data_IF_421126566200
#
_entry.id   IF_421126566200
#
_cell.length_a   1.000
_cell.length_b   1.000
_cell.length_c   1.000
_cell.angle_alpha   90.00
_cell.angle_beta   90.00
_cell.angle_gamma   90.00
#
_symmetry.space_group_name_H-M   'P 1'
#
loop_
_entity.id
_entity.type
_entity.pdbx_description
1 polymer ?
#
# COMPACT_ATOMS: atom_id res chain seq x y z
N UNK A 1 24.07 4.84 2.35
CA UNK A 1 23.53 4.41 1.42
C UNK A 1 22.72 5.61 0.12
N UNK A 2 23.30 5.90 -1.15
CA UNK A 2 22.76 6.17 -2.30
C UNK A 2 21.09 6.45 -1.97
N UNK A 3 20.70 7.58 -1.60
CA UNK A 3 18.99 7.57 -1.73
C UNK A 3 18.82 8.11 -2.93
N UNK A 4 18.80 6.85 -3.97
CA UNK A 4 18.17 7.12 -5.09
C UNK A 4 16.23 6.95 -5.37
N UNK A 5 16.06 7.76 -5.37
CA UNK A 5 14.77 8.35 -5.50
C UNK A 5 13.94 6.92 -6.03
N UNK A 6 12.36 6.15 -5.66
CA UNK A 6 12.29 5.38 -6.76
C UNK A 6 12.20 6.60 -8.40
N UNK A 7 11.70 5.80 -9.80
CA UNK A 7 10.74 6.00 -10.53
C UNK A 7 9.88 6.52 -10.60
N UNK A 8 9.53 7.84 -11.08
CA UNK A 8 8.01 7.99 -10.83
C UNK A 8 7.30 7.13 -11.01
N UNK A 9 6.08 6.69 -11.05
CA UNK A 9 5.04 5.86 -11.18
C UNK A 9 4.80 4.74 -9.97
N UNK A 10 6.11 4.34 -9.90
CA UNK A 10 7.04 2.97 -8.83
C UNK A 10 5.57 3.60 -8.13
N UNK A 11 5.31 2.04 -7.40
CA UNK A 11 4.78 1.37 -6.35
C UNK A 11 6.19 1.45 -5.31
N UNK A 12 5.91 1.89 -4.01
CA UNK A 12 6.67 1.41 -2.86
C UNK A 12 6.21 0.82 -2.22
N UNK A 13 6.64 0.25 -0.75
CA UNK A 13 6.35 -0.57 -0.03
C UNK A 13 7.21 -0.64 1.44
N UNK A 14 6.70 0.11 2.79
CA UNK A 14 7.22 0.29 4.10
C UNK A 14 6.70 -0.38 5.25
N UNK A 15 7.22 -0.41 6.48
CA UNK A 15 6.28 -1.26 7.34
C UNK A 15 6.46 -0.03 9.22
N UNK A 16 6.33 1.34 8.06
CA UNK A 16 6.12 2.50 9.22
C UNK A 16 5.50 2.55 10.58
N UNK A 17 4.38 1.30 10.09
CA UNK A 17 2.89 1.36 11.05
C UNK A 17 3.38 -0.19 12.07
N UNK A 18 4.22 -0.45 11.96
CA UNK A 18 4.72 -1.93 12.79
C UNK A 18 5.11 -3.23 11.73
N UNK A 19 5.61 -3.95 12.05
CA UNK A 19 5.91 -5.22 11.52
C UNK A 19 5.33 -6.07 10.81
N UNK A 20 4.06 -5.83 11.06
CA UNK A 20 2.72 -7.16 10.69
C UNK A 20 1.46 -6.22 9.63
N UNK A 21 2.30 -4.48 9.26
CA UNK A 21 1.55 -3.81 8.26
C UNK A 21 2.11 -3.03 7.43
N UNK A 22 2.00 -3.48 5.99
CA UNK A 22 3.01 -2.91 5.06
C UNK A 22 2.08 -1.60 4.17
N UNK A 23 2.16 -0.80 4.47
CA UNK A 23 1.97 0.52 3.96
C UNK A 23 2.39 0.50 2.36
N UNK A 24 1.42 1.01 1.36
CA UNK A 24 2.01 1.21 -0.32
C UNK A 24 1.76 2.61 -0.31
N UNK A 25 2.57 2.77 -1.27
CA UNK A 25 2.61 4.74 -2.16
C UNK A 25 3.15 4.66 -3.12
N UNK A 26 2.60 5.10 -4.07
CA UNK A 26 3.03 6.19 -5.73
C UNK A 26 4.08 6.57 -5.37
N UNK A 27 5.34 6.54 -6.24
CA UNK A 27 6.29 7.90 -6.47
C UNK A 27 5.83 8.84 -7.48
N UNK A 28 5.62 10.16 -6.92
CA UNK A 28 5.08 11.22 -8.12
C UNK A 28 6.99 11.78 -8.26
N UNK A 29 6.03 12.27 -9.87
CA UNK A 29 7.37 12.89 -10.79
C UNK A 29 7.96 14.33 -10.43
N UNK A 30 7.34 14.60 -8.86
CA UNK A 30 7.95 15.62 -7.85
C UNK A 30 8.86 15.52 -6.82
N UNK A 31 9.10 14.16 -6.15
CA UNK A 31 9.79 13.27 -5.47
C UNK A 31 9.10 13.01 -4.52
N UNK A 32 8.18 13.48 -4.53
CA UNK A 32 6.72 13.18 -3.17
C UNK A 32 6.13 11.96 -3.67
N UNK A 33 5.66 11.29 -2.27
CA UNK A 33 5.15 9.95 -1.98
C UNK A 33 3.62 10.01 -1.87
N UNK A 34 2.75 9.70 -3.21
CA UNK A 34 1.07 9.89 -3.14
C UNK A 34 0.53 8.73 -2.17
N UNK A 35 0.23 8.75 -1.46
CA UNK A 35 -0.75 7.61 -0.61
C UNK A 35 -1.79 7.77 0.35
N UNK A 36 -2.93 6.98 0.53
CA UNK A 36 -4.07 7.01 1.81
C UNK A 36 -3.00 7.01 2.96
N UNK A 37 -3.17 8.21 3.27
CA UNK A 37 -2.28 8.36 4.99
C UNK A 37 -3.07 7.44 6.10
N UNK A 38 -2.54 6.78 6.41
CA UNK A 38 -3.26 6.23 8.10
C UNK A 38 -2.82 7.22 8.99
N UNK A 39 -2.24 8.41 8.90
CA UNK A 39 -1.77 9.73 10.09
C UNK A 39 -3.56 10.75 9.88
N UNK A 40 -3.85 10.68 8.49
CA UNK A 40 -4.61 11.73 8.18
C UNK A 40 -5.84 11.52 7.57
N UNK A 41 -5.88 10.27 7.23
CA UNK A 41 -6.96 9.36 6.97
C UNK A 41 -7.70 9.70 5.80
N UNK A 42 -6.66 10.21 4.85
CA UNK A 42 -7.05 10.65 3.42
C UNK A 42 -5.69 10.38 2.48
N UNK A 43 -6.16 10.34 1.27
CA UNK A 43 -5.03 10.41 0.46
C UNK A 43 -4.37 11.83 0.30
N UNK A 44 -3.06 11.70 0.52
CA UNK A 44 -1.70 12.92 0.57
C UNK A 44 -0.50 12.61 -0.50
N UNK A 45 -0.01 13.48 -0.21
CA UNK A 45 1.37 13.55 -1.31
C UNK A 45 2.14 14.27 -0.31
N UNK A 46 3.19 13.36 0.40
CA UNK A 46 4.41 13.56 1.29
C UNK A 46 5.69 13.35 0.98
N UNK A 47 6.42 13.70 1.79
CA UNK A 47 7.98 13.63 1.21
C UNK A 47 8.38 11.91 1.77
N UNK A 48 9.31 11.08 0.91
CA UNK A 48 9.51 10.20 1.33
C UNK A 48 9.84 9.51 3.00
N UNK A 49 10.48 10.59 3.57
CA UNK A 49 10.59 10.09 5.47
C UNK A 49 9.86 10.63 5.85
N UNK A 50 8.87 11.42 5.26
CA UNK A 50 7.18 11.21 6.15
C UNK A 50 6.25 10.26 5.84
N UNK A 51 6.19 9.55 4.47
CA UNK A 51 5.85 8.56 4.34
C UNK A 51 6.29 6.80 4.91
N UNK A 52 7.87 6.78 5.14
CA UNK A 52 8.32 6.20 5.97
C UNK A 52 8.28 6.08 7.37
N UNK A 53 8.39 7.20 7.69
CA UNK A 53 8.45 7.13 9.32
C UNK A 53 9.58 6.73 10.01
N UNK A 54 10.69 7.00 9.11
CA UNK A 54 12.01 6.57 9.47
C UNK A 54 12.04 5.03 9.46
N UNK A 55 11.48 4.24 9.19
CA UNK A 55 11.20 2.90 8.62
C UNK A 55 11.95 2.77 6.89
N UNK A 56 12.28 1.28 7.11
CA UNK A 56 13.08 1.18 5.57
C UNK A 56 11.54 1.06 4.79
N UNK A 57 12.07 1.28 3.03
CA UNK A 57 11.16 0.80 2.23
C UNK A 57 11.51 0.11 1.09
N UNK A 58 10.96 -0.96 0.21
CA UNK A 58 11.43 -1.67 -0.52
C UNK A 58 10.60 -0.91 -2.02
N UNK A 59 10.84 -1.19 -3.28
CA UNK A 59 10.00 -1.72 -4.62
C UNK A 59 9.11 -2.73 -4.27
N UNK A 60 7.74 -2.35 -4.40
CA UNK A 60 6.27 -3.54 -4.79
C UNK A 60 6.91 -3.78 -6.41
N UNK A 61 6.11 -5.05 -6.02
CA UNK A 61 6.31 -5.94 -7.63
C UNK A 61 4.93 -5.51 -7.74
N UNK A 62 3.91 -4.41 -7.21
CA UNK A 62 2.34 -3.98 -7.66
C UNK A 62 2.95 -3.30 -8.87
N UNK A 63 2.51 -3.72 -9.82
CA UNK A 63 2.72 -2.41 -11.37
C UNK A 63 1.64 -3.50 -12.57
N UNK A 64 0.71 -2.32 -13.16
CA UNK A 64 0.12 -2.64 -14.06
C UNK A 64 0.83 -1.84 -15.56
N UNK A 65 -0.38 -2.05 -16.56
CA UNK A 65 0.28 -1.35 -17.86
C UNK A 65 0.23 0.01 -18.09
N UNK A 66 -0.18 0.80 -17.30
CA UNK A 66 -0.50 1.73 -17.23
C UNK A 66 0.65 2.69 -17.49
N UNK A 67 0.77 3.89 -18.05
CA UNK A 67 2.21 4.61 -18.26
C UNK A 67 2.50 5.53 -16.81
N UNK A 68 3.24 6.25 -16.50
CA UNK A 68 3.41 6.36 -15.36
C UNK A 68 2.74 7.58 -15.24
N UNK A 69 2.61 8.54 -15.87
CA UNK A 69 1.60 9.67 -15.87
C UNK A 69 0.68 9.70 -15.15
N UNK A 70 -0.34 8.32 -16.37
CA UNK A 70 -1.68 7.94 -15.85
C UNK A 70 -1.77 7.51 -14.62
N UNK A 71 -0.85 6.78 -14.19
CA UNK A 71 -0.73 6.25 -12.83
C UNK A 71 -1.03 7.65 -11.51
N UNK A 72 0.37 8.29 -11.72
CA UNK A 72 0.71 9.56 -10.53
C UNK A 72 -0.92 10.19 -10.97
N UNK A 73 -1.20 10.98 -12.32
CA UNK A 73 -2.38 11.19 -12.82
C UNK A 73 -3.91 10.69 -11.80
N UNK A 74 -4.26 9.77 -11.64
CA UNK A 74 -5.24 9.01 -10.99
C UNK A 74 -5.04 8.76 -9.75
N UNK A 75 -3.95 8.88 -9.00
CA UNK A 75 -3.17 8.85 -7.77
C UNK A 75 -3.53 10.44 -7.12
N UNK A 76 -3.05 11.40 -8.32
CA UNK A 76 -3.15 13.02 -7.85
C UNK A 76 -4.78 13.36 -7.46
N UNK A 77 -5.70 12.56 -8.83
CA UNK A 77 -6.58 13.23 -8.64
C UNK A 77 -7.31 12.95 -7.31
N UNK A 78 -7.03 11.67 -6.70
CA UNK A 78 -7.62 11.33 -5.31
C UNK A 78 -7.66 12.05 -4.22
N UNK A 79 -6.18 12.84 -4.52
CA UNK A 79 -6.03 14.01 -3.24
C UNK A 79 -7.39 14.42 -2.01
N UNK A 80 -7.34 14.32 -1.36
CA UNK A 80 -8.38 14.89 -0.39
C UNK A 80 -9.13 13.82 -0.05
N UNK A 81 -9.48 12.98 -1.06
CA UNK A 81 -10.54 11.65 -0.62
C UNK A 81 -9.96 11.14 0.85
N UNK A 82 -11.65 11.22 1.96
CA UNK A 82 -11.07 10.33 3.06
C UNK A 82 -11.12 8.51 2.46
N UNK A 83 -10.26 8.08 2.82
CA UNK A 83 -10.18 6.51 2.53
C UNK A 83 -9.92 5.34 3.71
N UNK A 84 -10.10 4.05 3.87
CA UNK A 84 -10.63 3.97 5.07
C UNK A 84 -9.11 2.85 5.16
N UNK A 85 -8.35 3.24 6.28
CA UNK A 85 -7.19 2.66 6.47
C UNK A 85 -6.80 1.60 6.87
N UNK A 86 -7.77 0.52 6.64
CA UNK A 86 -7.36 -0.90 6.75
C UNK A 86 -6.35 -1.73 5.67
N UNK A 87 -5.49 -2.67 6.14
CA UNK A 87 -4.36 -3.01 5.25
C UNK A 87 -4.79 -3.63 4.24
N UNK A 88 -6.03 -3.23 3.14
CA UNK A 88 -6.03 -3.89 2.22
C UNK A 88 -6.48 -2.84 1.50
N UNK A 89 -6.63 -1.38 1.78
CA UNK A 89 -7.14 -0.12 1.30
C UNK A 89 -6.05 0.44 0.46
N UNK A 90 -4.82 0.77 1.22
CA UNK A 90 -3.52 1.17 0.45
C UNK A 90 -3.38 0.31 -0.45
N UNK A 91 -3.51 -1.36 -0.17
CA UNK A 91 -3.22 -1.89 -1.62
C UNK A 91 -3.97 -1.62 -2.59
N UNK A 92 -4.93 -1.32 -2.50
CA UNK A 92 -6.14 -1.64 -3.41
C UNK A 92 -6.14 -0.12 -4.36
N UNK A 93 -5.54 1.11 -3.29
CA UNK A 93 -5.16 2.21 -3.94
C UNK A 93 -4.53 2.52 -5.19
N UNK A 94 -3.41 1.51 -4.86
CA UNK A 94 -1.90 1.40 -5.53
C UNK A 94 -2.24 0.64 -6.97
N UNK A 95 -3.02 -0.85 -6.93
CA UNK A 95 -3.90 -1.56 -7.60
C UNK A 95 -4.72 -0.92 -9.05
N UNK A 96 -5.63 0.12 -8.19
CA UNK A 96 -6.43 0.74 -8.96
C UNK A 96 -5.90 1.96 -9.74
N UNK A 97 -4.82 2.41 -9.59
CA UNK A 97 -3.67 3.21 -9.86
C UNK A 97 -3.24 2.61 -11.39
N UNK A 98 -2.58 1.82 -11.16
CA UNK A 98 -2.24 0.97 -11.89
C UNK A 98 -3.26 0.06 -13.14
N UNK A 99 -4.56 -0.26 -12.79
CA UNK A 99 -5.88 -0.34 -13.36
C UNK A 99 -5.59 -1.77 -13.13
N UNK A 100 -5.19 -2.18 -12.12
CA UNK A 100 -5.76 -3.92 -11.82
C UNK A 100 -6.44 -3.74 -10.89
N UNK A 101 -7.19 -5.34 -11.03
CA UNK A 101 -8.28 -5.36 -9.91
C UNK A 101 -7.70 -5.94 -8.26
N UNK A 102 -8.76 -5.05 -7.78
CA UNK A 102 -8.68 -5.47 -5.93
C UNK A 102 -8.63 -6.40 -5.48
N UNK A 103 -7.32 -7.01 -5.04
CA UNK A 103 -7.03 -8.37 -4.51
C UNK A 103 -7.83 -8.39 -3.47
N UNK A 104 -8.91 -9.49 -3.91
CA UNK A 104 -9.82 -10.39 -2.64
C UNK A 104 -9.07 -11.00 -1.21
N UNK A 105 -8.04 -10.44 -0.60
CA UNK A 105 -7.41 -11.24 0.41
C UNK A 105 -8.34 -11.67 1.07
N UNK A 106 -9.92 -11.47 1.30
CA UNK A 106 -10.85 -12.23 2.04
C UNK A 106 -11.11 -14.06 1.76
N UNK A 107 -10.19 -14.10 0.85
CA UNK A 107 -10.76 -15.88 0.80
C UNK A 107 -9.56 -16.94 0.62
N UNK A 108 -8.33 -15.87 1.77
CA UNK A 108 -7.13 -16.94 2.55
C UNK A 108 -7.06 -16.95 3.61
N UNK A 109 -8.58 -16.85 4.34
CA UNK A 109 -8.13 -16.87 6.14
C UNK A 109 -9.50 -17.50 6.16
N UNK A 110 -9.95 -18.42 5.99
CA UNK A 110 -10.89 -19.19 6.37
C UNK A 110 -10.58 -21.15 6.64
N UNK A 111 -9.55 -21.62 6.14
CA UNK A 111 -9.15 -22.75 6.48
C UNK A 111 -7.87 -23.33 7.19
N UNK A 112 -7.67 -22.83 8.44
CA UNK A 112 -7.06 -22.68 10.14
C UNK A 112 -7.69 -23.14 11.48
N UNK A 113 -8.89 -22.52 11.28
CA UNK A 113 -9.35 -22.62 12.56
C UNK A 113 -10.46 -23.69 12.93
N UNK A 114 -10.66 -24.87 11.90
CA UNK A 114 -11.83 -26.07 12.52
C UNK A 114 -10.49 -27.28 12.94
N UNK A 115 -9.53 -27.29 12.62
CA UNK A 115 -8.48 -28.40 12.87
C UNK A 115 -7.99 -28.59 14.26
N UNK A 116 -8.43 -27.20 15.29
CA UNK A 116 -7.41 -26.98 16.61
C UNK A 116 -8.93 -27.76 17.23
N UNK A 117 -10.18 -27.21 17.19
CA UNK A 117 -11.47 -27.56 18.10
C UNK A 117 -11.33 -29.28 17.93
N UNK A 118 -10.87 -29.87 17.19
CA UNK A 118 -11.49 -31.63 17.41
C UNK A 118 -10.13 -32.23 18.03
N UNK A 119 -9.21 -31.37 18.41
CA UNK A 119 -8.05 -31.98 19.12
C UNK A 119 -7.53 -31.88 20.90
N UNK A 120 -8.91 -31.02 21.27
CA UNK A 120 -9.26 -30.61 22.86
C UNK A 120 -10.11 -31.48 23.37
N UNK A 121 -11.45 -31.84 22.60
CA UNK A 121 -12.47 -32.45 22.99
C UNK A 121 -12.03 -34.42 23.10
N UNK A 122 -11.08 -34.81 22.96
CA UNK A 122 -10.87 -36.40 23.32
C UNK A 122 -9.50 -36.23 24.36
N UNK A 123 -9.43 -35.66 25.73
CA UNK A 123 -9.09 -35.88 26.84
C UNK A 123 -10.00 -36.06 28.21
#
# INVERSE_FOLDING_TARGET
MNNILPPPGATIATNAFGPFYTHFGIMGDNGLIIHASKRLGLVVEEALSEFTQGASWRHSSIRGNKPANEVISWARSRKGQRWDLFNSNCEHFVRMAHGLPKQCKQMVTTVVSVALFLLFKGK
#
